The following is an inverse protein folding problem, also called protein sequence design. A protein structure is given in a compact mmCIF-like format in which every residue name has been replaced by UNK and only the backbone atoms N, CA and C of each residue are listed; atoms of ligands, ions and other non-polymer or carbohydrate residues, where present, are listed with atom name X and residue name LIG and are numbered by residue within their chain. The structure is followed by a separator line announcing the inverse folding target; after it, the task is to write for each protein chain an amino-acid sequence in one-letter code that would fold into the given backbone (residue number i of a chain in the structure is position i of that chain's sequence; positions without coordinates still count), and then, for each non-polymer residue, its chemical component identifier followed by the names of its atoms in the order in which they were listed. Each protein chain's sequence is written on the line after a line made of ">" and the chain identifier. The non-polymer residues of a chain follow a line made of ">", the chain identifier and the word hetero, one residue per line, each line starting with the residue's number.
data_IF_374713037321
#
_entry.id   IF_374713037321
#
_cell.length_a   1.000
_cell.length_b   1.000
_cell.length_c   1.000
_cell.angle_alpha   90.00
_cell.angle_beta   90.00
_cell.angle_gamma   90.00
#
_symmetry.space_group_name_H-M   'P 1'
#
loop_
_entity.id
_entity.type
_entity.pdbx_description
1 polymer ?
#
# COMPACT_ATOMS: atom_id res chain seq x y z
N UNK A 1 13.33 14.64 18.03
CA UNK A 1 13.41 13.65 19.23
C UNK A 1 12.03 13.13 19.40
N UNK A 2 10.68 13.52 19.39
CA UNK A 2 9.22 13.03 19.40
C UNK A 2 9.36 11.98 18.57
N UNK A 3 9.27 12.19 17.15
CA UNK A 3 8.75 11.96 16.10
C UNK A 3 9.16 10.77 15.68
N UNK A 4 10.75 10.64 16.08
CA UNK A 4 11.51 9.20 16.27
C UNK A 4 10.94 8.05 16.95
N UNK A 5 10.84 8.94 18.68
CA UNK A 5 9.83 7.77 19.81
C UNK A 5 8.62 7.31 19.25
N UNK A 6 7.99 8.43 18.92
CA UNK A 6 6.20 7.77 17.67
C UNK A 6 6.66 7.17 16.86
N UNK A 7 7.75 6.90 15.79
CA UNK A 7 8.25 6.02 14.77
C UNK A 7 8.58 5.24 15.55
N UNK A 8 9.45 5.10 16.85
CA UNK A 8 10.03 3.48 17.08
C UNK A 8 9.21 3.03 18.05
N UNK A 9 7.93 3.38 18.40
CA UNK A 9 6.84 2.30 19.07
C UNK A 9 5.58 2.50 18.27
N UNK A 10 5.66 3.14 17.54
CA UNK A 10 4.44 2.06 16.03
C UNK A 10 5.18 1.42 15.53
N UNK A 11 6.92 0.74 15.08
CA UNK A 11 7.35 0.32 14.51
C UNK A 11 7.31 -1.06 15.96
N UNK A 12 7.84 -0.89 17.05
CA UNK A 12 7.36 -1.60 18.33
C UNK A 12 5.92 -2.57 18.14
N UNK A 13 4.96 -1.88 18.18
CA UNK A 13 3.63 -1.85 18.27
C UNK A 13 3.24 -2.77 16.84
N UNK A 14 3.93 -2.61 15.81
CA UNK A 14 3.66 -3.40 14.66
C UNK A 14 4.21 -4.84 14.72
N UNK A 15 6.17 -4.70 15.37
CA UNK A 15 6.72 -5.90 15.46
C UNK A 15 6.00 -6.85 16.72
N UNK A 16 5.24 -6.16 17.52
CA UNK A 16 4.60 -6.73 18.84
C UNK A 16 3.59 -7.78 17.88
N UNK A 17 2.60 -7.08 17.47
CA UNK A 17 1.53 -7.85 16.73
C UNK A 17 1.63 -8.69 15.99
N UNK A 18 2.67 -8.54 15.23
CA UNK A 18 3.93 -9.60 14.24
C UNK A 18 3.67 -11.21 15.18
N UNK A 19 4.36 -10.80 16.23
CA UNK A 19 4.61 -12.45 17.16
C UNK A 19 3.40 -12.83 17.60
N UNK A 20 2.30 -11.68 17.84
CA UNK A 20 1.01 -12.54 18.49
C UNK A 20 0.01 -12.47 17.78
N UNK A 21 -0.13 -13.07 16.18
CA UNK A 21 -0.77 -12.86 15.27
C UNK A 21 0.07 -13.86 14.23
N UNK A 22 1.05 -14.37 14.36
CA UNK A 22 1.55 -15.21 13.55
C UNK A 22 2.25 -15.35 12.07
N UNK A 23 3.00 -14.23 12.18
CA UNK A 23 3.70 -14.45 10.75
C UNK A 23 2.65 -12.93 9.31
N UNK A 24 2.32 -12.21 9.78
CA UNK A 24 1.32 -11.25 9.23
C UNK A 24 1.60 -10.14 8.42
N UNK A 25 1.43 -9.86 7.23
CA UNK A 25 2.10 -8.51 6.79
C UNK A 25 1.54 -7.42 7.33
N UNK A 26 1.48 -6.20 7.89
CA UNK A 26 0.23 -5.22 8.36
C UNK A 26 0.67 -3.63 7.35
N UNK A 27 -0.35 -3.37 6.77
CA UNK A 27 -0.75 -1.76 6.32
C UNK A 27 -1.20 -1.20 7.48
N UNK A 28 -0.72 -0.60 7.66
CA UNK A 28 -0.90 1.04 8.54
C UNK A 28 -1.25 2.61 8.00
N UNK A 29 -2.49 2.77 7.41
CA UNK A 29 -2.66 3.65 6.96
C UNK A 29 -2.30 5.04 7.84
N UNK A 30 -1.91 6.12 7.15
CA UNK A 30 -2.00 6.95 7.78
C UNK A 30 -1.04 8.63 6.68
N UNK A 31 -0.19 9.65 7.51
CA UNK A 31 -0.37 10.52 7.19
C UNK A 31 0.79 10.16 5.70
N UNK A 32 1.54 9.06 6.55
CA UNK A 32 2.56 8.02 5.25
C UNK A 32 2.03 6.51 5.82
N UNK A 33 1.64 5.84 5.06
CA UNK A 33 1.37 4.42 5.39
C UNK A 33 2.65 4.14 5.31
N UNK A 34 2.38 2.52 6.53
CA UNK A 34 3.48 2.03 7.05
C UNK A 34 3.32 0.36 6.91
N UNK A 35 4.29 -0.04 6.43
CA UNK A 35 3.96 -1.35 5.49
C UNK A 35 5.02 -2.50 6.46
N UNK A 36 4.76 -3.03 6.78
CA UNK A 36 5.81 -4.13 7.54
C UNK A 36 5.40 -5.43 7.77
N UNK A 37 5.99 -6.66 7.52
CA UNK A 37 6.23 -7.84 7.86
C UNK A 37 6.77 -8.80 9.40
N UNK A 38 7.36 -8.10 9.98
CA UNK A 38 8.06 -8.35 10.81
C UNK A 38 9.33 -7.70 10.92
N UNK A 39 10.07 -8.03 9.81
CA UNK A 39 11.43 -7.85 9.66
C UNK A 39 11.71 -6.78 9.08
N UNK A 40 11.18 -5.92 7.90
CA UNK A 40 11.35 -4.87 7.18
C UNK A 40 10.13 -3.77 7.33
N UNK A 41 10.53 -2.80 7.47
CA UNK A 41 9.25 -1.50 7.22
C UNK A 41 9.31 -0.62 6.16
N UNK A 42 8.46 -0.70 5.50
CA UNK A 42 8.35 1.08 4.35
C UNK A 42 7.49 1.62 4.39
N UNK A 43 7.94 2.91 4.39
CA UNK A 43 7.36 4.16 4.20
C UNK A 43 6.39 4.68 3.01
N UNK A 44 5.21 4.59 2.64
CA UNK A 44 4.55 5.29 1.80
C UNK A 44 4.22 6.65 1.62
N UNK A 45 4.91 7.28 0.98
CA UNK A 45 4.35 9.27 1.44
C UNK A 45 4.29 9.88 -0.10
N UNK A 46 4.14 8.98 -1.06
CA UNK A 46 4.72 9.98 -2.36
C UNK A 46 3.63 10.97 -2.92
N UNK A 47 2.22 10.52 -2.53
CA UNK A 47 1.10 11.37 -3.15
C UNK A 47 0.47 11.53 -1.68
N UNK A 48 -1.02 12.15 -1.96
CA UNK A 48 -1.44 12.18 -0.92
C UNK A 48 -3.12 13.05 -1.19
N UNK A 49 -3.97 13.25 0.16
CA UNK A 49 -5.17 14.17 0.19
C UNK A 49 -5.38 14.01 1.71
N UNK A 50 -5.29 15.31 2.24
CA UNK A 50 -6.04 16.30 3.17
C UNK A 50 -7.22 15.48 3.84
N UNK A 51 -8.30 15.00 2.30
CA UNK A 51 -9.48 14.61 2.56
C UNK A 51 -9.79 13.53 3.37
N UNK A 52 -10.63 12.82 4.13
CA UNK A 52 -10.71 11.57 4.53
C UNK A 52 -12.41 11.65 4.02
N UNK A 53 -12.63 10.93 3.60
CA UNK A 53 -13.95 9.96 2.96
C UNK A 53 -14.58 8.80 3.39
N UNK A 54 -15.46 8.48 3.60
CA UNK A 54 -15.18 6.87 4.46
C UNK A 54 -15.46 6.03 3.03
N UNK A 55 -15.27 4.92 2.82
CA UNK A 55 -15.01 3.59 1.81
C UNK A 55 -13.48 3.71 1.46
N UNK A 56 -12.74 4.66 1.55
CA UNK A 56 -11.14 4.71 1.44
C UNK A 56 -10.77 3.23 1.71
N UNK A 57 -11.01 2.71 2.46
CA UNK A 57 -10.61 1.31 3.45
C UNK A 57 -10.71 0.29 2.23
N UNK A 58 -12.11 -0.02 1.78
CA UNK A 58 -12.28 -0.67 1.03
C UNK A 58 -11.05 -0.82 -0.47
N UNK A 59 -11.56 0.63 -0.61
CA UNK A 59 -10.65 0.26 -1.97
C UNK A 59 -9.10 -0.22 -1.74
N UNK A 60 -8.31 0.47 -0.61
CA UNK A 60 -7.25 0.03 -0.45
C UNK A 60 -7.13 -1.43 -0.32
N UNK A 61 -8.05 -2.44 0.81
CA UNK A 61 -8.11 -3.49 0.92
C UNK A 61 -8.78 -4.71 -0.79
N UNK A 62 -9.43 -3.86 -1.12
CA UNK A 62 -9.49 -4.30 -3.00
C UNK A 62 -8.05 -4.38 -3.34
N UNK A 63 -7.88 -2.83 -3.47
CA UNK A 63 -6.73 -3.31 -4.06
C UNK A 63 -5.28 -3.95 -4.12
N UNK A 64 -5.15 -3.89 -2.77
CA UNK A 64 -3.93 -4.81 -2.06
C UNK A 64 -4.32 -6.22 -2.23
N UNK A 65 -5.74 -7.00 -2.43
CA UNK A 65 -6.08 -8.45 -2.81
C UNK A 65 -5.07 -8.37 -4.54
N UNK A 66 -5.59 -7.60 -5.39
CA UNK A 66 -5.29 -7.89 -6.30
C UNK A 66 -3.62 -7.76 -6.55
N UNK A 67 -3.35 -6.44 -5.63
CA UNK A 67 -1.95 -6.66 -6.06
C UNK A 67 -1.22 -7.81 -5.83
N UNK A 68 -1.22 -8.59 -4.40
CA UNK A 68 -0.83 -9.46 -3.72
C UNK A 68 -1.12 -10.80 -4.86
N UNK A 69 -1.91 -10.76 -5.26
CA UNK A 69 -2.52 -12.10 -6.31
C UNK A 69 -1.45 -11.54 -7.27
N UNK A 70 -1.21 -10.99 -8.04
CA UNK A 70 -0.44 -10.70 -9.00
C UNK A 70 1.29 -10.99 -8.93
N UNK A 71 1.47 -10.15 -7.64
CA UNK A 71 2.83 -10.85 -6.87
C UNK A 71 2.72 -12.25 -6.76
N UNK A 72 2.20 -13.04 -5.77
CA UNK A 72 1.84 -14.36 -5.66
C UNK A 72 2.17 -15.24 -6.50
N UNK A 73 1.34 -14.89 -8.32
CA UNK A 73 1.29 -15.48 -9.31
C UNK A 73 2.60 -15.20 -9.99
N UNK A 74 3.66 -14.19 -10.30
CA UNK A 74 5.03 -13.71 -10.60
C UNK A 74 5.62 -14.13 -10.06
N UNK A 75 5.63 -14.21 -8.77
CA UNK A 75 6.84 -15.38 -7.82
C UNK A 75 6.59 -16.46 -8.47
N UNK A 76 5.37 -17.23 -8.51
CA UNK A 76 5.53 -18.46 -8.54
C UNK A 76 6.15 -18.96 -10.10
N UNK A 77 6.02 -17.93 -11.56
CA UNK A 77 6.20 -18.48 -13.10
C UNK A 77 7.62 -17.99 -12.90
N UNK A 78 8.38 -17.46 -11.63
CA UNK A 78 10.22 -17.72 -11.66
C UNK A 78 10.30 -18.76 -11.01
N UNK A 79 9.71 -19.24 -9.85
CA UNK A 79 10.29 -20.00 -9.39
C UNK A 79 10.18 -21.50 -10.69
N UNK A 80 8.86 -21.33 -11.43
CA UNK A 80 9.50 -22.67 -12.44
C UNK A 80 10.11 -22.22 -13.07
N UNK A 81 10.34 -21.01 -13.91
CA UNK A 81 11.63 -20.81 -15.15
C UNK A 81 13.04 -20.93 -14.35
N UNK A 82 13.16 -21.78 -12.89
CA UNK A 82 14.86 -21.51 -12.64
C UNK A 82 15.44 -20.40 -12.45
N UNK A 83 14.61 -19.35 -12.60
CA UNK A 83 15.19 -17.66 -12.28
C UNK A 83 15.68 -17.68 -10.24
N UNK A 84 16.65 -17.91 -9.88
CA UNK A 84 16.48 -18.19 -8.37
C UNK A 84 17.11 -17.11 -7.78
N UNK A 85 17.41 -16.09 -8.77
CA UNK A 85 18.43 -14.94 -7.80
C UNK A 85 17.98 -14.33 -7.34
N UNK A 86 16.58 -14.25 -6.79
CA UNK A 86 16.01 -13.04 -6.37
C UNK A 86 15.70 -12.66 -5.05
N UNK A 87 16.39 -12.21 -4.03
CA UNK A 87 16.19 -12.34 -3.15
C UNK A 87 14.29 -11.87 -2.62
N UNK A 88 13.61 -12.66 -1.96
CA UNK A 88 12.27 -12.58 -2.07
C UNK A 88 11.94 -11.40 -1.48
N UNK A 89 11.28 -10.32 -2.18
CA UNK A 89 10.90 -9.22 -0.93
C UNK A 89 9.23 -9.84 -0.76
N UNK A 90 8.84 -9.94 0.16
CA UNK A 90 7.53 -10.53 0.81
C UNK A 90 6.56 -9.84 0.07
N UNK A 91 5.82 -10.88 -0.90
CA UNK A 91 4.73 -10.80 -1.83
C UNK A 91 3.50 -9.57 -1.44
N UNK A 92 3.32 -10.13 0.10
CA UNK A 92 2.38 -9.09 0.82
C UNK A 92 2.56 -7.65 0.91
N UNK A 93 4.21 -7.34 1.17
CA UNK A 93 4.81 -5.79 1.26
C UNK A 93 4.44 -5.50 0.08
N UNK A 94 4.83 -6.01 -0.92
CA UNK A 94 5.04 -5.76 -2.62
C UNK A 94 3.61 -5.13 -3.04
N UNK A 95 2.66 -5.88 -2.61
CA UNK A 95 1.07 -6.09 -2.77
C UNK A 95 0.60 -4.19 -2.05
N UNK A 96 1.25 -4.33 -0.83
CA UNK A 96 0.76 -3.40 0.03
C UNK A 96 1.18 -2.01 -0.59
N UNK A 97 2.49 -2.17 -0.60
CA UNK A 97 3.24 -0.89 -1.43
C UNK A 97 2.29 -0.37 -2.12
N UNK A 98 2.15 -1.53 -3.61
CA UNK A 98 1.69 -0.98 -4.55
C UNK A 98 0.34 -0.25 -4.92
N UNK A 99 -0.50 -0.91 -3.65
CA UNK A 99 -2.22 -0.69 -3.23
C UNK A 99 -2.14 1.14 -2.29
N UNK A 100 -1.15 1.44 -2.05
CA UNK A 100 -1.20 2.23 -1.24
C UNK A 100 -0.40 3.79 -1.62
N UNK A 101 0.29 3.36 -2.43
CA UNK A 101 0.72 4.23 -4.01
C UNK A 101 -0.28 4.37 -5.31
N UNK A 102 -1.47 3.59 -5.31
CA UNK A 102 -2.35 3.81 -6.29
C UNK A 102 -3.28 4.62 -5.41
N UNK A 103 -3.77 4.11 -4.36
CA UNK A 103 -4.78 4.75 -3.28
C UNK A 103 -4.54 6.45 -3.51
N UNK A 104 -2.99 6.42 -2.74
CA UNK A 104 -3.09 7.81 -2.46
C UNK A 104 -3.00 8.27 -3.86
N UNK A 105 -2.20 7.82 -4.70
CA UNK A 105 -2.40 9.23 -6.20
C UNK A 105 -3.56 9.15 -6.43
N UNK A 106 -4.82 8.15 -6.79
CA UNK A 106 -6.13 8.55 -6.73
C UNK A 106 -6.80 9.41 -6.20
N UNK A 107 -6.70 9.48 -4.82
CA UNK A 107 -7.32 10.32 -3.57
C UNK A 107 -6.67 11.49 -4.03
N UNK A 108 -5.16 12.02 -4.25
CA UNK A 108 -5.00 13.41 -4.56
C UNK A 108 -5.72 13.88 -5.42
N UNK A 109 -5.39 12.91 -7.13
CA UNK A 109 -6.61 13.40 -8.28
C UNK A 109 -7.95 13.90 -7.86
N UNK A 110 -8.94 13.06 -7.42
CA UNK A 110 -9.93 13.30 -6.53
C UNK A 110 -9.96 14.75 -5.88
N UNK A 111 -9.02 14.24 -4.97
CA UNK A 111 -9.16 15.74 -4.07
C UNK A 111 -8.88 17.01 -5.04
N UNK A 112 -7.59 17.33 -6.10
CA UNK A 112 -7.79 18.17 -7.08
C UNK A 112 -8.89 18.37 -7.68
N UNK A 113 -9.85 17.80 -8.29
CA UNK A 113 -10.68 18.12 -8.92
C UNK A 113 -12.01 18.91 -7.95
N UNK A 114 -12.50 17.83 -6.88
CA UNK A 114 -13.50 18.21 -6.07
C UNK A 114 -12.78 18.36 -4.58
N UNK A 115 -11.91 18.97 -4.30
CA UNK A 115 -11.65 19.74 -2.78
C UNK A 115 -12.62 19.01 -1.87
N UNK A 116 -12.97 19.83 -1.05
CA UNK A 116 -13.85 19.50 0.42
C UNK A 116 -15.14 18.86 -0.60
N UNK A 117 -15.66 18.74 -1.53
CA UNK A 117 -16.63 17.85 -1.75
C UNK A 117 -16.19 16.49 -2.38
N UNK A 118 -15.02 15.61 -2.04
CA UNK A 118 -14.25 14.74 -2.72
C UNK A 118 -14.96 13.24 -1.95
N UNK A 119 -15.65 12.49 -2.63
CA UNK A 119 -16.11 11.14 -2.27
C UNK A 119 -15.33 10.00 -2.33
N UNK A 120 -15.83 8.84 -2.28
CA UNK A 120 -15.05 7.34 -2.57
C UNK A 120 -15.03 7.01 -4.05
N UNK A 121 -16.80 7.19 -4.00
CA UNK A 121 -16.54 7.76 -6.02
C UNK A 121 -16.15 8.19 -6.56
N UNK A 122 -15.21 9.60 -6.36
CA UNK A 122 -14.73 10.25 -7.22
C UNK A 122 -13.09 9.58 -7.53
N UNK A 123 -12.78 8.59 -5.98
CA UNK A 123 -11.42 8.20 -5.95
C UNK A 123 -11.65 6.82 -6.78
N UNK A 124 -12.30 6.29 -7.04
CA UNK A 124 -12.91 5.04 -7.63
C UNK A 124 -12.63 5.41 -8.75
N UNK A 125 -13.49 6.97 -9.87
CA UNK A 125 -12.87 7.38 -10.86
C UNK A 125 -11.57 7.75 -11.54
N UNK A 126 -10.70 8.11 -10.50
CA UNK A 126 -9.58 8.75 -10.48
C UNK A 126 -8.27 6.69 -10.23
N UNK A 127 -8.83 5.85 -10.47
CA UNK A 127 -8.13 4.65 -10.21
C UNK A 127 -7.53 4.29 -11.68
N UNK A 128 -8.05 4.46 -12.60
CA UNK A 128 -7.81 4.00 -13.95
C UNK A 128 -6.24 4.82 -14.44
N UNK A 129 -6.63 6.65 -14.52
CA UNK A 129 -5.35 7.06 -14.61
C UNK A 129 -4.58 7.36 -13.69
N UNK A 130 -4.97 7.38 -12.12
CA UNK A 130 -3.74 7.15 -11.54
C UNK A 130 -2.83 5.60 -11.98
N UNK A 131 -3.25 4.87 -11.85
CA UNK A 131 -2.25 3.39 -12.37
C UNK A 131 -1.62 3.47 -13.75
N UNK A 132 -2.58 3.89 -14.64
CA UNK A 132 -1.69 4.25 -16.13
C UNK A 132 -0.30 5.23 -15.69
N UNK A 133 -0.42 6.27 -14.79
CA UNK A 133 0.41 7.81 -14.22
C UNK A 133 1.65 6.64 -13.92
N UNK A 134 1.46 5.15 -13.00
CA UNK A 134 2.30 4.79 -12.16
C UNK A 134 3.06 3.46 -12.85
N UNK A 135 2.06 2.62 -13.86
CA UNK A 135 2.48 2.11 -14.88
C UNK A 135 1.47 1.40 -16.19
N UNK A 136 2.03 2.78 -17.16
CA UNK A 136 1.37 2.80 -18.24
C UNK A 136 1.20 1.38 -19.12
N UNK A 137 0.23 1.65 -19.71
CA UNK A 137 0.17 0.80 -20.60
C UNK A 137 0.96 0.67 -22.31
N UNK A 138 1.79 -0.19 -22.65
CA UNK A 138 2.33 -0.30 -23.77
C UNK A 138 1.78 -0.75 -24.77
#
# INVERSE_FOLDING_TARGET
>A
MIEFIVSLWKFLMCSLSFIRIGGVTILRKGKSDLISDGDIVKSVSNYGSPRRCGGQGDILSGSVAVFLSWACQHIRILATEGHLNISPVNPAVMGCIAASALLRKAASLAFEKRKRSTLTSDIIECLGSSLEDICPAC
#
